data_IF_352409094351
#
_entry.id   IF_352409094351
#
_cell.length_a   1.000
_cell.length_b   1.000
_cell.length_c   1.000
_cell.angle_alpha   90.00
_cell.angle_beta   90.00
_cell.angle_gamma   90.00
#
_symmetry.space_group_name_H-M   'P 1'
#
loop_
_entity.id
_entity.type
_entity.pdbx_description
1 polymer ?
#
# COMPACT_ATOMS: atom_id res chain seq x y z
N UNK A 1 21.01 19.79 44.05
CA UNK A 1 20.80 18.79 43.45
C UNK A 1 19.07 19.00 43.06
N UNK A 2 18.44 19.55 43.66
CA UNK A 2 16.83 19.89 42.84
C UNK A 2 17.40 21.08 41.03
N UNK A 3 17.92 21.20 41.50
CA UNK A 3 17.81 22.38 40.07
C UNK A 3 18.78 21.43 38.73
N UNK A 4 19.63 20.79 39.19
CA UNK A 4 19.69 19.93 38.28
C UNK A 4 18.82 19.13 37.53
N UNK A 5 18.60 18.01 38.56
CA UNK A 5 17.11 17.34 37.86
C UNK A 5 16.18 18.01 37.42
N UNK A 6 15.43 19.26 37.57
CA UNK A 6 14.41 20.29 36.76
C UNK A 6 15.20 20.36 35.26
N UNK A 7 16.68 20.75 35.02
CA UNK A 7 17.18 20.91 33.86
C UNK A 7 17.06 19.66 33.05
N UNK A 8 17.90 18.60 33.61
CA UNK A 8 17.67 17.04 32.72
C UNK A 8 16.54 16.78 32.51
N UNK A 9 15.40 17.07 33.31
CA UNK A 9 14.18 17.14 32.96
C UNK A 9 13.53 17.52 31.59
N UNK A 10 13.98 19.11 31.86
CA UNK A 10 13.32 20.05 31.12
C UNK A 10 14.01 19.66 29.38
N UNK A 11 15.47 19.41 29.47
CA UNK A 11 16.11 18.94 28.47
C UNK A 11 15.09 17.39 27.53
N UNK A 12 15.09 16.24 28.38
CA UNK A 12 14.73 15.32 27.64
C UNK A 12 13.16 15.41 27.41
N UNK A 13 12.82 16.09 27.92
CA UNK A 13 11.29 16.84 27.67
C UNK A 13 11.21 17.65 26.03
N UNK A 14 12.28 18.33 25.94
CA UNK A 14 12.34 19.10 24.55
C UNK A 14 12.86 17.93 23.24
N UNK A 15 13.84 17.39 23.88
CA UNK A 15 14.44 15.89 23.30
C UNK A 15 12.83 15.23 22.84
N UNK A 16 12.11 14.65 23.35
CA UNK A 16 11.01 14.23 22.93
C UNK A 16 10.01 15.05 21.85
N UNK A 17 10.01 16.09 22.41
CA UNK A 17 9.38 17.19 21.59
C UNK A 17 9.64 17.07 20.32
N UNK A 18 11.06 17.55 19.98
CA UNK A 18 11.53 17.55 18.86
C UNK A 18 11.61 16.04 17.80
N UNK A 19 12.07 15.23 18.53
CA UNK A 19 11.28 14.15 17.91
C UNK A 19 10.11 13.37 17.52
N UNK A 20 9.18 14.19 18.58
CA UNK A 20 8.05 13.47 18.12
C UNK A 20 6.85 14.84 16.58
N UNK A 21 8.02 15.85 16.51
CA UNK A 21 7.76 16.75 15.58
C UNK A 21 8.31 16.47 14.11
N UNK A 22 9.80 15.63 14.48
CA UNK A 22 10.32 15.35 13.44
C UNK A 22 10.09 13.88 12.80
N UNK A 23 9.47 13.02 13.57
CA UNK A 23 9.05 11.91 13.30
C UNK A 23 7.12 11.58 13.04
N UNK A 24 6.87 13.00 13.15
CA UNK A 24 5.37 13.02 12.95
C UNK A 24 4.68 12.83 11.81
N UNK A 25 5.04 12.40 10.81
CA UNK A 25 4.47 11.87 9.87
C UNK A 25 4.71 10.52 9.62
N UNK A 26 5.80 9.44 10.36
CA UNK A 26 6.28 8.44 10.84
C UNK A 26 4.71 8.06 11.75
N UNK A 27 4.64 8.61 13.03
CA UNK A 27 3.89 8.24 13.33
C UNK A 27 2.50 8.77 12.97
N UNK A 28 2.21 9.76 11.91
CA UNK A 28 0.56 9.69 11.42
C UNK A 28 0.28 8.50 10.31
N UNK A 29 1.34 8.35 9.21
CA UNK A 29 1.50 6.87 8.67
C UNK A 29 1.29 5.52 9.65
N UNK A 30 1.97 5.19 10.50
CA UNK A 30 1.94 4.26 11.45
C UNK A 30 0.37 4.00 12.33
N UNK A 31 0.20 5.09 12.76
CA UNK A 31 -1.34 5.44 13.28
C UNK A 31 -2.69 5.32 12.49
N UNK A 32 -2.18 5.62 10.87
CA UNK A 32 -3.70 4.85 10.03
C UNK A 32 -3.65 3.71 9.80
N UNK A 33 -2.61 2.80 10.42
CA UNK A 33 -2.57 1.76 10.08
C UNK A 33 -3.26 0.25 11.41
N UNK A 34 -3.00 1.34 11.90
CA UNK A 34 -3.94 0.36 13.21
C UNK A 34 -5.53 1.13 13.87
N UNK A 35 -6.13 1.57 13.26
CA UNK A 35 -7.15 1.79 13.72
C UNK A 35 -8.23 1.03 13.07
N UNK A 36 -8.33 0.21 13.80
CA UNK A 36 -10.43 -1.06 13.61
C UNK A 36 -11.53 0.37 13.84
N UNK A 37 -12.01 0.46 13.04
CA UNK A 37 -12.97 1.68 13.16
C UNK A 37 -14.12 0.87 12.91
N UNK A 38 -14.65 0.60 14.78
CA UNK A 38 -16.24 0.03 15.05
C UNK A 38 -17.04 1.04 15.11
N UNK A 39 -17.76 1.83 14.00
CA UNK A 39 -18.66 2.36 13.95
C UNK A 39 -19.93 2.29 12.82
N UNK A 40 -21.01 2.89 13.43
CA UNK A 40 -22.24 2.79 12.93
C UNK A 40 -22.22 2.58 10.91
N UNK A 41 -23.17 1.72 10.33
CA UNK A 41 -23.27 1.40 9.29
C UNK A 41 -23.66 3.08 8.07
N UNK A 42 -22.63 3.67 7.84
CA UNK A 42 -22.89 4.94 6.68
C UNK A 42 -23.44 4.29 5.70
N UNK A 43 -24.64 5.19 4.81
CA UNK A 43 -24.76 5.04 3.74
C UNK A 43 -23.81 4.56 3.00
N UNK A 44 -23.90 3.74 1.78
CA UNK A 44 -23.23 4.10 0.58
C UNK A 44 -23.54 3.99 -0.11
N UNK A 45 -22.92 5.08 -0.61
CA UNK A 45 -23.27 6.08 -2.02
C UNK A 45 -22.39 5.38 -3.20
N UNK A 46 -23.42 5.18 -4.46
CA UNK A 46 -22.61 4.85 -5.64
C UNK A 46 -22.11 5.87 -6.78
N UNK A 47 -22.23 7.18 -6.01
CA UNK A 47 -21.42 8.05 -6.14
C UNK A 47 -20.04 7.99 -6.35
N UNK A 48 -19.60 8.37 -7.51
CA UNK A 48 -17.87 8.88 -8.27
C UNK A 48 -17.09 10.37 -6.58
N UNK A 49 -16.03 9.26 -5.94
CA UNK A 49 -15.80 9.85 -4.53
C UNK A 49 -15.16 11.75 -5.43
N UNK A 50 -15.43 12.73 -4.49
CA UNK A 50 -14.75 13.67 -5.15
C UNK A 50 -13.63 14.60 -4.54
N UNK A 51 -13.20 13.49 -3.34
CA UNK A 51 -12.53 13.78 -2.97
C UNK A 51 -10.78 13.15 -2.78
N UNK A 52 -9.97 12.91 -1.73
CA UNK A 52 -8.68 12.00 -1.66
C UNK A 52 -9.57 10.67 -0.92
N UNK A 53 -8.92 9.36 -1.23
CA UNK A 53 -9.07 8.07 0.09
C UNK A 53 -8.55 8.12 0.61
N UNK A 54 -8.68 8.47 1.54
CA UNK A 54 -8.25 8.77 3.26
C UNK A 54 -7.95 7.11 4.02
N UNK A 55 -9.68 5.93 3.53
CA UNK A 55 -9.21 4.72 3.86
C UNK A 55 -10.32 3.94 2.74
N UNK A 56 -9.64 2.43 3.40
CA UNK A 56 -10.79 1.33 2.71
C UNK A 56 -11.23 0.57 3.49
N UNK A 57 -11.97 -0.20 2.99
CA UNK A 57 -12.52 -2.01 4.03
C UNK A 57 -13.03 -2.61 2.77
N UNK A 58 -13.02 -3.77 3.37
CA UNK A 58 -13.44 -5.25 2.50
C UNK A 58 -13.82 -5.96 3.56
N UNK A 59 -15.28 -5.15 3.51
CA UNK A 59 -16.33 -6.11 3.98
C UNK A 59 -17.24 -7.38 3.27
N UNK A 60 -17.49 -8.12 4.03
CA UNK A 60 -17.96 -8.91 2.83
C UNK A 60 -17.75 -9.20 1.54
N UNK A 61 -16.55 -8.88 1.42
CA UNK A 61 -15.73 -8.86 -0.06
C UNK A 61 -16.19 -7.77 -0.75
N UNK A 62 -17.30 -6.91 -0.40
CA UNK A 62 -17.41 -5.75 -0.83
C UNK A 62 -16.11 -4.69 -0.86
N UNK A 63 -15.80 -3.78 -1.66
CA UNK A 63 -14.73 -2.72 -1.16
C UNK A 63 -15.76 -1.51 -1.36
N UNK A 64 -15.18 -1.06 -0.18
CA UNK A 64 -15.68 0.24 -0.06
C UNK A 64 -14.35 1.54 -0.05
N UNK A 65 -14.50 2.85 -0.13
CA UNK A 65 -13.81 3.84 0.54
C UNK A 65 -14.23 4.61 1.28
N UNK A 66 -13.98 5.52 1.90
CA UNK A 66 -14.24 6.51 2.45
C UNK A 66 -12.92 8.01 1.55
N UNK A 67 -13.80 9.19 1.73
CA UNK A 67 -12.78 10.14 1.05
C UNK A 67 -12.93 11.19 1.71
N UNK A 68 -12.21 12.24 2.21
CA UNK A 68 -11.64 13.27 2.53
C UNK A 68 -13.15 14.07 3.04
N UNK A 69 -14.05 13.96 2.81
CA UNK A 69 -15.40 14.30 3.58
C UNK A 69 -16.22 13.31 4.54
N UNK A 70 -15.34 12.34 4.29
CA UNK A 70 -15.54 11.49 5.39
C UNK A 70 -16.92 10.56 4.59
N UNK A 71 -17.26 11.12 3.26
CA UNK A 71 -18.59 9.75 3.08
C UNK A 71 -17.98 8.40 2.54
N UNK A 72 -18.61 7.40 2.56
CA UNK A 72 -18.25 6.45 2.08
C UNK A 72 -19.00 5.46 0.70
N UNK A 73 -18.24 5.01 -0.20
CA UNK A 73 -18.26 4.61 -1.15
C UNK A 73 -18.44 3.46 -1.56
N UNK A 74 -19.07 2.43 -2.29
CA UNK A 74 -18.83 1.09 -2.81
C UNK A 74 -17.98 1.43 -4.26
N UNK A 75 -16.75 0.55 -4.48
CA UNK A 75 -16.12 1.12 -5.55
C UNK A 75 -15.92 -0.14 -6.36
N UNK A 76 -16.54 -1.76 -5.79
CA UNK A 76 -16.58 -2.94 -6.54
C UNK A 76 -16.22 -4.40 -5.28
N UNK A 77 -15.81 -5.17 -5.69
CA UNK A 77 -16.33 -6.12 -5.17
C UNK A 77 -14.57 -7.65 -5.28
N UNK A 78 -14.23 -7.96 -4.22
CA UNK A 78 -13.38 -9.10 -4.64
C UNK A 78 -13.63 -10.15 -5.20
N UNK A 79 -12.45 -11.02 -6.28
CA UNK A 79 -13.00 -11.91 -7.62
C UNK A 79 -13.96 -11.35 -8.66
N UNK A 80 -14.06 -12.46 -9.17
CA UNK A 80 -14.87 -12.23 -10.91
C UNK A 80 -15.94 -11.74 -10.68
N UNK A 81 -16.45 -10.35 -11.98
CA UNK A 81 -17.75 -10.51 -12.01
C UNK A 81 -18.45 -11.56 -12.40
N UNK A 82 -19.39 -11.91 -11.59
CA UNK A 82 -20.24 -12.96 -11.98
C UNK A 82 -20.39 -13.91 -11.19
N UNK A 83 -19.12 -13.74 -10.01
CA UNK A 83 -19.11 -15.25 -9.09
C UNK A 83 -18.93 -14.55 -8.15
N UNK A 84 -19.02 -14.10 -7.28
CA UNK A 84 -18.93 -12.72 -5.85
C UNK A 84 -19.04 -13.40 -4.91
N UNK A 85 -17.70 -14.07 -4.50
CA UNK A 85 -17.23 -14.28 -3.16
C UNK A 85 -18.58 -13.93 -1.82
N UNK A 86 -19.20 -14.60 -1.35
CA UNK A 86 -19.97 -13.91 -0.12
C UNK A 86 -19.42 -13.75 0.80
N UNK A 87 -18.37 -14.33 1.08
CA UNK A 87 -17.12 -13.86 2.16
C UNK A 87 -15.67 -14.14 1.97
N UNK A 88 -15.00 -13.28 2.38
CA UNK A 88 -13.70 -12.78 2.18
C UNK A 88 -12.78 -13.84 3.28
N UNK A 89 -12.34 -14.95 2.78
CA UNK A 89 -11.31 -15.82 3.79
C UNK A 89 -10.37 -14.85 4.48
N UNK A 90 -9.47 -14.00 4.19
CA UNK A 90 -8.93 -12.90 4.92
C UNK A 90 -8.97 -11.40 4.32
N UNK A 91 -8.88 -10.06 4.77
CA UNK A 91 -8.61 -8.51 4.67
C UNK A 91 -7.06 -9.39 3.67
N UNK A 92 -7.74 -8.35 2.38
CA UNK A 92 -6.20 -8.47 1.56
C UNK A 92 -5.85 -7.59 1.95
N UNK A 93 -4.14 -7.74 1.78
CA UNK A 93 -3.21 -6.36 1.69
C UNK A 93 -3.67 -5.35 0.81
N UNK A 94 -3.45 -4.40 0.97
CA UNK A 94 -4.00 -2.89 0.38
C UNK A 94 -2.59 -1.55 0.44
N UNK A 95 -2.71 -0.90 -0.06
CA UNK A 95 -1.78 0.34 0.23
C UNK A 95 -2.82 1.66 -0.47
N UNK A 96 -3.07 2.68 -0.40
CA UNK A 96 -3.33 4.07 -0.60
C UNK A 96 -2.46 5.28 -0.96
N UNK A 97 -2.25 5.91 -1.89
CA UNK A 97 -1.37 6.83 -2.65
C UNK A 97 -1.29 7.78 -1.36
N UNK A 98 -0.39 8.39 -1.30
CA UNK A 98 0.17 9.43 -1.02
C UNK A 98 -1.19 10.95 -1.38
N UNK A 99 -1.44 10.87 -2.34
CA UNK A 99 -2.13 12.21 -2.90
C UNK A 99 -3.30 11.15 -2.61
N UNK A 100 -3.63 10.40 -2.49
CA UNK A 100 -5.22 9.52 -2.02
C UNK A 100 -5.49 9.34 -3.46
N UNK A 101 -5.27 9.00 -4.58
CA UNK A 101 -5.90 8.84 -5.90
C UNK A 101 -6.03 7.78 -6.08
N UNK A 102 -4.73 6.68 -6.15
CA UNK A 102 -5.33 5.47 -6.45
C UNK A 102 -4.93 5.17 -5.07
N UNK A 103 -5.44 3.10 -5.05
CA UNK A 103 -5.30 2.41 -4.27
C UNK A 103 -5.29 0.97 -4.90
N UNK A 104 -4.25 0.23 -4.23
CA UNK A 104 -3.87 -0.69 -4.92
C UNK A 104 -4.12 -1.99 -3.68
N UNK A 105 -4.42 -3.32 -4.17
CA UNK A 105 -5.12 -4.01 -3.50
C UNK A 105 -4.41 -5.48 -4.15
N UNK A 106 -4.04 -6.23 -2.81
CA UNK A 106 -4.47 -7.64 -3.39
C UNK A 106 -5.96 -8.47 -3.48
N UNK A 107 -6.03 -9.25 -4.58
CA UNK A 107 -7.43 -10.03 -5.10
C UNK A 107 -6.80 -11.52 -5.29
N UNK A 108 -7.74 -12.43 -4.98
CA UNK A 108 -7.07 -13.74 -5.52
C UNK A 108 -8.49 -14.20 -6.22
N UNK A 109 -7.79 -14.64 -7.97
CA UNK A 109 -8.83 -15.08 -8.49
C UNK A 109 -9.03 -16.76 -8.79
N UNK A 110 -9.89 -17.23 -8.76
CA UNK A 110 -9.98 -18.47 -8.53
C UNK A 110 -9.18 -19.38 -9.67
N UNK A 111 -8.44 -20.28 -8.88
CA UNK A 111 -7.27 -20.94 -9.28
C UNK A 111 -5.94 -20.74 -9.02
N UNK A 112 -5.90 -19.67 -7.68
CA UNK A 112 -4.80 -20.14 -6.38
C UNK A 112 -4.25 -18.77 -7.34
N UNK A 113 -4.19 -17.90 -7.88
CA UNK A 113 -3.74 -17.23 -8.48
C UNK A 113 -3.85 -16.01 -8.19
N UNK A 114 -2.46 -15.16 -7.24
CA UNK A 114 -2.72 -13.89 -6.74
C UNK A 114 -2.71 -12.80 -7.74
N UNK A 115 -3.84 -12.07 -7.93
CA UNK A 115 -3.45 -10.81 -8.78
C UNK A 115 -3.69 -9.66 -7.91
N UNK A 116 -2.88 -8.47 -8.29
CA UNK A 116 -3.15 -6.85 -7.76
C UNK A 116 -4.03 -6.41 -8.66
N UNK A 117 -4.85 -5.82 -7.77
CA UNK A 117 -5.46 -4.91 -8.34
C UNK A 117 -5.77 -3.65 -8.06
N UNK A 118 -5.71 -2.53 -9.31
CA UNK A 118 -5.62 -0.89 -8.55
C UNK A 118 -7.17 -0.38 -8.37
N UNK A 119 -7.74 0.62 -7.86
CA UNK A 119 -8.52 1.39 -8.13
C UNK A 119 -7.94 2.85 -8.36
N UNK A 120 -8.83 3.64 -9.13
CA UNK A 120 -8.75 4.61 -9.50
C UNK A 120 -9.89 6.10 -9.38
N UNK A 121 -9.13 6.98 -8.26
CA UNK A 121 -10.63 8.04 -8.44
C UNK A 121 -11.23 8.26 -9.38
N UNK A 122 -10.33 9.19 -10.11
CA UNK A 122 -10.11 9.48 -11.53
C UNK A 122 -11.21 9.08 -12.78
N UNK A 123 -10.98 8.09 -12.94
CA UNK A 123 -11.73 6.71 -13.32
C UNK A 123 -12.70 6.34 -13.27
N UNK A 124 -12.80 5.88 -11.80
CA UNK A 124 -13.71 5.01 -10.96
C UNK A 124 -13.88 3.68 -11.16
N UNK A 125 -12.73 3.36 -11.19
CA UNK A 125 -12.57 1.89 -11.90
C UNK A 125 -11.77 0.94 -11.45
N UNK A 126 -12.05 -0.18 -10.98
CA UNK A 126 -11.10 -1.35 -10.42
C UNK A 126 -10.46 -2.07 -11.82
N UNK A 127 -8.79 -1.80 -12.14
CA UNK A 127 -8.22 -2.81 -12.78
C UNK A 127 -7.62 -3.29 -12.16
N UNK A 128 -6.95 -4.84 -12.98
CA UNK A 128 -5.87 -5.09 -13.04
C UNK A 128 -4.57 -4.83 -13.49
N UNK A 129 -3.65 -4.86 -11.88
CA UNK A 129 -2.37 -4.17 -12.67
C UNK A 129 -1.50 -5.48 -12.78
N UNK A 130 -1.41 -6.52 -12.16
CA UNK A 130 -0.75 -7.39 -13.52
C UNK A 130 -1.54 -8.80 -11.93
N UNK A 131 -0.92 -10.02 -12.40
CA UNK A 131 -1.25 -11.45 -12.12
C UNK A 131 0.07 -12.39 -11.51
N UNK A 132 0.38 -12.67 -10.35
CA UNK A 132 1.44 -13.24 -9.58
C UNK A 132 1.52 -15.02 -9.55
N UNK A 133 0.37 -15.50 -10.27
CA UNK A 133 0.68 -17.09 -10.24
C UNK A 133 0.37 -17.17 -8.52
N UNK A 134 0.87 -18.51 -8.14
CA UNK A 134 1.29 -18.51 -6.81
C UNK A 134 2.24 -18.11 -6.04
N UNK A 135 2.56 -17.14 -5.85
CA UNK A 135 3.10 -16.31 -4.80
C UNK A 135 2.28 -15.65 -3.98
N UNK A 136 3.36 -14.54 -3.04
CA UNK A 136 2.48 -14.04 -2.09
C UNK A 136 3.41 -12.34 -2.34
N UNK A 137 2.54 -11.62 -1.78
CA UNK A 137 2.77 -10.43 -1.73
C UNK A 137 3.42 -10.06 -0.37
N UNK A 138 4.89 -9.85 -0.32
CA UNK A 138 5.37 -9.79 0.92
C UNK A 138 5.27 -8.30 1.68
N UNK A 139 4.94 -7.82 0.55
CA UNK A 139 5.08 -6.35 0.98
C UNK A 139 4.35 -4.89 -0.24
N UNK A 140 4.10 -4.06 0.11
CA UNK A 140 3.78 -3.22 -0.90
C UNK A 140 3.66 -2.04 -0.58
N UNK A 141 3.99 -0.90 -1.17
CA UNK A 141 4.13 0.58 -0.70
C UNK A 141 4.07 1.56 -1.76
N UNK A 142 3.21 3.02 -1.47
CA UNK A 142 3.46 4.16 -2.37
C UNK A 142 4.57 4.64 -2.20
N UNK A 143 4.79 5.41 -2.99
CA UNK A 143 5.76 6.22 -2.54
C UNK A 143 5.70 7.63 -2.96
N UNK A 144 6.29 8.14 -2.09
CA UNK A 144 5.33 10.12 -2.20
C UNK A 144 4.87 10.83 -3.76
N UNK A 145 5.67 9.86 -4.84
CA UNK A 145 5.52 10.21 -6.16
C UNK A 145 4.34 9.39 -6.73
N UNK A 146 3.53 8.80 -5.92
CA UNK A 146 2.18 8.16 -6.28
C UNK A 146 2.97 6.81 -7.17
N UNK A 147 4.28 6.29 -7.28
CA UNK A 147 5.10 5.25 -8.26
C UNK A 147 4.60 3.95 -6.87
N UNK A 148 4.32 2.87 -7.05
CA UNK A 148 4.26 1.21 -6.21
C UNK A 148 5.30 0.35 -6.19
N UNK A 149 5.95 0.52 -4.92
CA UNK A 149 6.60 -0.46 -4.93
C UNK A 149 6.26 -1.69 -4.20
N UNK A 150 6.27 -3.00 -5.27
CA UNK A 150 5.29 -4.26 -4.75
C UNK A 150 6.94 -5.22 -4.80
N UNK A 151 6.94 -5.68 -3.89
CA UNK A 151 7.79 -6.33 -3.08
C UNK A 151 6.96 -8.34 -3.16
N UNK A 152 7.25 -9.33 -3.90
CA UNK A 152 6.35 -10.55 -4.07
C UNK A 152 7.41 -11.52 -4.08
N UNK A 153 6.94 -12.63 -3.64
CA UNK A 153 7.80 -13.73 -3.45
C UNK A 153 7.10 -14.97 -2.94
N UNK A 154 8.09 -16.05 -2.79
CA UNK A 154 8.12 -16.81 -1.57
C UNK A 154 8.99 -16.36 -0.79
N UNK A 155 8.10 -16.57 0.85
CA UNK A 155 9.26 -15.76 1.77
C UNK A 155 10.92 -17.13 2.46
N UNK A 156 10.25 -17.97 2.18
CA UNK A 156 11.13 -18.60 2.33
C UNK A 156 11.96 -19.00 1.27
N UNK A 157 12.18 -18.69 0.26
CA UNK A 157 12.73 -19.08 -1.14
C UNK A 157 13.18 -17.54 -2.12
N UNK A 158 14.99 -17.37 -1.27
CA UNK A 158 14.94 -16.06 -1.36
C UNK A 158 15.26 -15.23 -2.86
N UNK A 159 15.77 -16.51 -3.59
CA UNK A 159 15.63 -16.18 -5.17
C UNK A 159 14.64 -15.99 -6.15
N UNK A 160 13.80 -16.70 -5.25
CA UNK A 160 12.09 -16.11 -5.78
C UNK A 160 11.49 -15.05 -5.55
N UNK A 161 12.33 -14.27 -4.61
CA UNK A 161 11.74 -12.64 -3.99
C UNK A 161 12.35 -11.57 -5.12
N UNK A 162 11.33 -10.96 -5.24
CA UNK A 162 11.58 -9.75 -6.34
C UNK A 162 11.07 -8.49 -5.86
N UNK A 163 11.34 -7.22 -6.11
CA UNK A 163 10.65 -6.10 -6.21
C UNK A 163 10.71 -6.02 -7.39
N UNK A 164 9.08 -5.30 -7.64
CA UNK A 164 8.61 -3.92 -8.94
C UNK A 164 8.28 -2.82 -8.51
N UNK A 165 9.16 -1.85 -9.46
CA UNK A 165 8.57 -0.41 -9.49
C UNK A 165 7.13 -0.52 -10.19
N UNK A 166 5.99 0.51 -10.51
CA UNK A 166 5.17 0.56 -11.39
C UNK A 166 5.08 2.04 -11.60
N UNK A 167 5.16 2.85 -12.17
CA UNK A 167 4.61 4.21 -12.50
C UNK A 167 3.20 4.71 -12.96
N UNK A 168 2.65 3.64 -11.46
CA UNK A 168 0.80 3.74 -11.38
C UNK A 168 0.14 5.43 -12.06
N UNK A 169 0.89 6.76 -12.01
CA UNK A 169 0.20 7.83 -12.84
C UNK A 169 0.43 7.64 -14.23
N UNK A 170 1.82 7.07 -14.88
CA UNK A 170 1.69 7.21 -16.30
C UNK A 170 1.56 6.05 -16.73
N UNK A 171 0.73 5.26 -16.42
CA UNK A 171 -0.35 4.15 -16.64
C UNK A 171 -1.73 4.63 -17.04
N UNK A 172 -2.15 5.50 -16.20
CA UNK A 172 -3.33 6.13 -16.03
C UNK A 172 -3.56 6.93 -16.86
N UNK A 173 -2.16 7.86 -17.42
CA UNK A 173 -2.21 8.88 -18.29
C UNK A 173 -2.29 8.84 -19.84
N UNK A 174 -2.05 7.17 -20.00
CA UNK A 174 -2.21 6.82 -21.10
C UNK A 174 -3.65 6.06 -21.48
N UNK A 175 -4.27 5.87 -20.31
CA UNK A 175 -5.53 5.04 -19.99
C UNK A 175 -6.59 4.93 -21.36
N UNK A 176 -6.88 6.11 -21.95
CA UNK A 176 -7.36 6.02 -23.12
C UNK A 176 -6.99 4.41 -24.20
N UNK A 177 -6.18 3.88 -23.82
CA UNK A 177 -5.60 2.63 -24.88
C UNK A 177 -6.10 1.75 -24.57
N UNK A 178 -6.65 1.48 -23.25
CA UNK A 178 -6.72 0.27 -21.79
C UNK A 178 -8.19 0.58 -21.78
N UNK A 179 -9.49 0.91 -22.35
CA UNK A 179 -10.33 1.25 -21.95
C UNK A 179 -11.48 -0.24 -22.08
N UNK A 180 -11.00 -0.87 -23.03
CA UNK A 180 -11.72 -1.96 -23.37
C UNK A 180 -11.38 -3.41 -22.46
N UNK A 181 -9.63 -3.00 -21.75
CA UNK A 181 -9.68 -4.62 -20.80
C UNK A 181 -9.61 -3.97 -19.75
N UNK A 182 -10.30 -5.07 -18.26
CA UNK A 182 -9.72 -5.00 -17.19
C UNK A 182 -8.85 -5.43 -16.73
N UNK A 183 -7.57 -5.73 -17.37
CA UNK A 183 -6.25 -5.59 -17.37
C UNK A 183 -5.82 -4.54 -18.20
N UNK A 184 -4.44 -3.65 -16.79
CA UNK A 184 -3.94 -2.73 -17.64
C UNK A 184 -2.47 -3.35 -18.70
N UNK A 185 -2.54 -2.64 -19.39
CA UNK A 185 -0.55 -2.76 -19.74
C UNK A 185 0.33 -2.05 -18.94
N UNK A 186 0.84 -2.94 -18.52
CA UNK A 186 2.02 -2.54 -17.60
C UNK A 186 3.66 -2.49 -17.75
N UNK A 187 3.58 -3.54 -19.09
CA UNK A 187 5.04 -3.23 -19.26
C UNK A 187 6.01 -2.26 -19.10
N UNK A 188 5.23 -1.33 -20.23
CA UNK A 188 6.22 -0.28 -20.07
C UNK A 188 6.38 0.67 -19.37
N UNK A 189 5.41 -0.08 -18.07
CA UNK A 189 5.63 1.21 -16.74
C UNK A 189 6.05 0.80 -15.41
N UNK A 190 6.43 -0.51 -15.69
CA UNK A 190 7.60 -1.54 -14.73
C UNK A 190 9.29 -1.77 -15.15
N UNK A 191 9.05 -1.72 -13.75
CA UNK A 191 10.82 -2.14 -13.42
C UNK A 191 11.05 -2.72 -12.30
N UNK A 192 12.39 -3.62 -12.62
CA UNK A 192 12.51 -4.67 -11.70
C UNK A 192 13.47 -4.27 -11.02
N UNK A 193 14.18 -4.11 -9.83
CA UNK A 193 14.76 -3.77 -9.21
C UNK A 193 15.23 -4.93 -8.31
N UNK A 194 16.75 -4.80 -8.41
CA UNK A 194 17.70 -6.04 -7.20
C UNK A 194 17.54 -5.81 -6.07
N UNK A 195 17.61 -6.66 -5.56
CA UNK A 195 17.64 -6.83 -3.95
C UNK A 195 18.65 -7.71 -3.42
N UNK A 196 18.86 -7.77 -2.62
CA UNK A 196 20.24 -8.96 -1.77
C UNK A 196 18.89 -9.98 -1.69
N UNK A 197 19.36 -10.78 -1.79
CA UNK A 197 18.79 -12.72 -1.26
C UNK A 197 18.91 -12.25 0.54
N UNK A 198 17.59 -12.47 0.80
CA UNK A 198 17.63 -12.55 2.48
C UNK A 198 16.05 -13.66 2.83
N UNK A 199 16.24 -14.69 3.28
CA UNK A 199 14.96 -15.78 3.53
C UNK A 199 14.65 -14.67 4.85
N UNK A 200 13.26 -14.79 5.37
CA UNK A 200 13.04 -14.59 6.50
C UNK A 200 11.15 -15.03 6.46
N UNK A 201 10.36 -13.80 7.36
CA UNK A 201 9.14 -13.52 7.77
C UNK A 201 8.51 -12.52 7.35
N UNK A 202 9.13 -11.49 7.99
CA UNK A 202 9.27 -9.91 8.02
C UNK A 202 10.23 -9.52 6.39
N UNK A 203 9.13 -8.67 6.24
CA UNK A 203 9.95 -7.65 4.39
C UNK A 203 8.86 -6.66 4.91
N UNK A 204 9.33 -5.31 4.55
CA UNK A 204 8.94 -4.05 4.57
C UNK A 204 9.46 -3.32 3.78
N UNK A 205 8.86 -2.25 2.77
CA UNK A 205 9.44 -0.98 2.23
C UNK A 205 9.37 0.61 2.85
N UNK A 206 10.45 0.90 2.89
CA UNK A 206 10.14 2.38 3.76
C UNK A 206 10.61 3.40 3.15
N UNK A 207 9.71 4.24 2.43
CA UNK A 207 10.32 5.80 2.21
C UNK A 207 10.32 6.57 3.22
N UNK A 208 11.94 7.06 3.55
CA UNK A 208 12.14 8.34 4.36
C UNK A 208 13.16 9.46 3.06
N UNK A 209 11.90 10.50 3.26
CA UNK A 209 13.24 11.69 2.26
C UNK A 209 13.36 11.04 0.92
N UNK A 210 14.42 11.46 0.21
CA UNK A 210 14.91 10.84 -0.74
C UNK A 210 15.21 9.33 -0.83
N UNK A 211 15.11 8.65 -0.07
CA UNK A 211 15.17 7.12 0.55
C UNK A 211 14.54 6.32 0.11
N UNK A 212 14.44 5.16 -0.63
CA UNK A 212 13.69 3.98 -0.32
C UNK A 212 14.56 2.59 0.15
N UNK A 213 13.93 2.32 1.54
CA UNK A 213 14.68 0.92 1.77
C UNK A 213 13.67 -0.34 2.04
N UNK A 214 14.47 -1.65 1.59
CA UNK A 214 13.98 -3.08 1.45
C UNK A 214 14.33 -3.30 2.68
N UNK A 215 13.71 -4.01 3.46
CA UNK A 215 13.91 -4.69 4.31
C UNK A 215 13.29 -6.31 4.28
N UNK A 216 14.53 -7.16 4.70
CA UNK A 216 13.71 -8.51 4.64
C UNK A 216 14.51 -9.39 6.21
N UNK A 217 14.28 -10.82 6.60
CA UNK A 217 14.32 -11.46 7.47
C UNK A 217 13.67 -11.38 8.53
N UNK A 218 14.06 -11.20 10.00
CA UNK A 218 12.63 -11.42 10.95
C UNK A 218 12.88 -10.18 11.42
N UNK A 219 11.43 -9.84 12.16
CA UNK A 219 10.57 -8.94 13.22
C UNK A 219 12.03 -8.63 13.98
N UNK A 220 12.46 -9.29 15.18
CA UNK A 220 13.86 -9.06 15.59
C UNK A 220 15.01 -8.88 15.63
N UNK A 221 15.06 -9.09 14.00
CA UNK A 221 16.66 -9.09 13.05
C UNK A 221 16.26 -8.63 11.66
N UNK A 222 15.60 -7.57 11.41
CA UNK A 222 15.83 -7.38 9.96
C UNK A 222 16.96 -6.66 8.99
N UNK A 223 16.60 -7.43 8.19
CA UNK A 223 18.37 -6.97 7.26
C UNK A 223 17.60 -6.07 6.06
N UNK A 224 18.52 -4.92 6.06
CA UNK A 224 18.42 -4.15 4.69
C UNK A 224 18.99 -4.56 3.40
N UNK A 225 18.13 -5.39 2.67
CA UNK A 225 18.54 -5.84 1.73
C UNK A 225 18.86 -4.79 0.13
N UNK A 226 18.65 -4.33 -0.06
CA UNK A 226 18.70 -2.76 -0.93
C UNK A 226 18.18 -1.22 -0.26
N UNK A 227 18.63 -0.19 -0.86
CA UNK A 227 18.45 1.17 -0.87
C UNK A 227 18.59 1.75 -2.02
N UNK A 228 17.59 2.68 -2.61
CA UNK A 228 17.55 3.35 -3.57
C UNK A 228 17.21 4.64 -2.99
N UNK A 229 17.65 5.72 -4.31
CA UNK A 229 17.31 7.04 -4.31
C UNK A 229 16.10 7.05 -4.89
N UNK A 230 15.08 8.29 -4.39
CA UNK A 230 13.85 8.13 -4.70
C UNK A 230 13.83 9.11 -6.24
N UNK A 231 14.51 10.09 -5.95
CA UNK A 231 15.01 10.80 -7.61
C UNK A 231 15.67 9.66 -8.54
N UNK A 232 16.31 8.35 -8.75
CA UNK A 232 16.38 7.55 -9.08
C UNK A 232 15.39 6.62 -9.71
N UNK A 233 14.54 6.70 -8.69
CA UNK A 233 13.34 5.55 -9.21
C UNK A 233 12.42 6.10 -10.21
#
# INVERSE_FOLDING_TARGET
MKKIFKLVFFLLFLGTVYWAANNWNFIKKTLIKIIPQAGDYLEISENIPAGKITSASFEDCKISITDTSGERYYVGRLGREGTPMKKCARVPRFAISDSGKYMVFEDAVEGSNLCIRTYSIEKNKINTLAVWGTGSILDMEFLSSDKLMLFHGYSDIPDEQSVVLFDIPAIYTNYSLISDTDHLATDKYKGTLDVRDVAGDFFDIVEIGDKVSVFGGTKSRPILRAEFSVSGL
#
